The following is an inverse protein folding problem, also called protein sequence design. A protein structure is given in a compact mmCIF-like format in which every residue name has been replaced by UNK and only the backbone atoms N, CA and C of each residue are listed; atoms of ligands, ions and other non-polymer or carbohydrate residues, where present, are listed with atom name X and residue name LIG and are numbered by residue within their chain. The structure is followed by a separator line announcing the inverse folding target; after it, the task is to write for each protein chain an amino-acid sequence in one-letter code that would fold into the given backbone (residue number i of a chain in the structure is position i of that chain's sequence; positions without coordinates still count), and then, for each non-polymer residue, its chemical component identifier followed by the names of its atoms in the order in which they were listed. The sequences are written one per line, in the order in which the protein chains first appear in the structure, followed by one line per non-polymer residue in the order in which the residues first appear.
data_IF_065897515431
#
_entry.id   IF_065897515431
#
_cell.length_a   1.000
_cell.length_b   1.000
_cell.length_c   1.000
_cell.angle_alpha   90.00
_cell.angle_beta   90.00
_cell.angle_gamma   90.00
#
_symmetry.space_group_name_H-M   'P 1'
#
loop_
_entity.id
_entity.type
_entity.pdbx_description
1 polymer ?
#
# COMPACT_ATOMS: atom_id res chain seq x y z
N UNK A 1 -2.38 -46.92 4.36
CA UNK A 1 -2.68 -45.69 4.07
C UNK A 1 -1.22 -45.47 4.74
N UNK A 2 -0.71 -44.20 3.78
CA UNK A 2 0.67 -43.83 4.19
C UNK A 2 0.20 -42.25 4.97
N UNK A 3 0.62 -42.03 6.04
CA UNK A 3 0.86 -40.16 6.28
C UNK A 3 1.13 -39.54 5.65
N UNK A 4 2.51 -39.97 4.63
CA UNK A 4 3.17 -39.21 4.29
C UNK A 4 2.19 -38.52 2.37
N UNK A 5 1.34 -39.05 2.41
CA UNK A 5 0.24 -38.56 1.26
C UNK A 5 -0.36 -37.76 1.58
N UNK A 6 -0.60 -37.30 2.37
CA UNK A 6 -1.69 -35.98 3.10
C UNK A 6 -0.96 -35.14 3.10
N UNK A 7 0.68 -34.97 3.63
CA UNK A 7 1.35 -33.57 4.00
C UNK A 7 1.56 -33.40 2.55
N UNK A 8 2.05 -34.30 1.39
CA UNK A 8 2.51 -33.97 0.26
C UNK A 8 0.87 -33.30 -0.56
N UNK A 9 -0.16 -33.63 -0.66
CA UNK A 9 -1.24 -32.62 -0.78
C UNK A 9 -1.37 -31.32 -0.12
N UNK A 10 -1.25 -30.98 1.20
CA UNK A 10 -1.29 -30.09 1.76
C UNK A 10 -0.17 -29.05 1.20
N UNK A 11 0.87 -29.27 0.79
CA UNK A 11 1.90 -28.73 -0.02
C UNK A 11 2.00 -28.28 -1.17
N UNK A 12 1.34 -28.83 -2.17
CA UNK A 12 1.03 -28.91 -3.36
C UNK A 12 -0.41 -27.92 -3.15
N UNK A 13 -1.14 -28.03 -2.52
CA UNK A 13 -2.30 -27.29 -2.28
C UNK A 13 -1.76 -25.23 -1.72
N UNK A 14 -0.96 -25.32 -1.36
CA UNK A 14 0.03 -24.33 -0.55
C UNK A 14 0.33 -23.82 -1.91
N UNK A 15 1.43 -24.29 -2.93
CA UNK A 15 2.04 -23.96 -4.08
C UNK A 15 1.53 -23.34 -4.79
N UNK A 16 -0.30 -23.83 -5.46
CA UNK A 16 -1.03 -23.32 -6.11
C UNK A 16 -1.62 -22.35 -5.76
N UNK A 17 -1.48 -21.73 -4.78
CA UNK A 17 -2.14 -20.20 -4.46
C UNK A 17 -2.19 -19.21 -4.22
N UNK A 18 -0.37 -19.75 -3.64
CA UNK A 18 0.65 -18.44 -3.56
C UNK A 18 1.18 -18.29 -4.80
N UNK A 19 1.33 -19.41 -5.97
CA UNK A 19 1.77 -19.26 -7.13
C UNK A 19 0.39 -18.25 -8.33
N UNK A 20 -0.73 -18.33 -7.39
CA UNK A 20 -1.88 -17.31 -8.10
C UNK A 20 -1.96 -15.97 -7.53
N UNK A 21 -2.01 -15.74 -6.11
CA UNK A 21 -2.46 -14.95 -5.65
C UNK A 21 -1.10 -13.38 -5.39
N UNK A 22 0.06 -13.96 -5.30
CA UNK A 22 1.37 -13.48 -5.88
C UNK A 22 1.51 -12.59 -6.48
N UNK A 23 1.28 -13.64 -8.25
CA UNK A 23 1.09 -12.65 -9.43
C UNK A 23 0.20 -11.22 -9.12
N UNK A 24 -1.04 -11.82 -9.03
CA UNK A 24 -2.38 -11.31 -8.58
C UNK A 24 -1.92 -9.86 -8.15
N UNK A 25 -1.38 -10.32 -6.76
CA UNK A 25 -0.74 -8.95 -6.29
C UNK A 25 0.00 -8.38 -6.42
N UNK A 26 0.90 -8.34 -7.19
CA UNK A 26 2.22 -8.09 -7.61
C UNK A 26 1.54 -7.05 -9.25
N UNK A 27 0.81 -7.29 -9.93
CA UNK A 27 0.12 -7.03 -10.96
C UNK A 27 -0.65 -6.11 -10.80
N UNK A 28 -1.43 -6.40 -9.52
CA UNK A 28 -2.57 -5.08 -8.50
C UNK A 28 -1.83 -3.79 -8.37
N UNK A 29 -0.50 -3.85 -7.68
CA UNK A 29 0.12 -2.81 -6.87
C UNK A 29 0.92 -2.44 -8.05
N UNK A 30 1.83 -3.35 -9.36
CA UNK A 30 2.51 -3.11 -10.60
C UNK A 30 1.24 -1.63 -11.24
N UNK A 31 -0.17 -2.14 -10.85
CA UNK A 31 -0.99 -1.01 -12.06
C UNK A 31 -1.46 0.05 -11.42
N UNK A 32 -1.19 -0.06 -9.84
CA UNK A 32 -1.38 1.27 -9.29
C UNK A 32 -0.39 2.46 -9.64
N UNK A 33 0.99 1.98 -9.96
CA UNK A 33 1.93 2.79 -9.71
C UNK A 33 2.51 3.06 -11.45
N UNK A 34 3.37 4.16 -11.67
CA UNK A 34 3.80 4.47 -13.04
C UNK A 34 4.57 3.90 -13.50
N UNK A 35 5.68 3.97 -12.67
CA UNK A 35 7.34 3.34 -12.53
C UNK A 35 7.43 2.80 -11.38
N UNK A 36 8.23 1.75 -11.49
CA UNK A 36 8.79 0.48 -10.12
C UNK A 36 9.90 -0.29 -10.83
N UNK A 37 10.93 0.08 -10.52
CA UNK A 37 12.56 -0.64 -10.96
C UNK A 37 12.54 -2.12 -10.09
N UNK A 38 12.35 -2.22 -9.15
CA UNK A 38 12.08 -3.29 -8.31
C UNK A 38 10.70 -3.87 -7.12
N UNK A 39 10.03 -4.46 -7.53
CA UNK A 39 8.64 -4.63 -6.82
C UNK A 39 9.01 -6.22 -6.28
N UNK A 40 8.60 -6.04 -4.83
CA UNK A 40 8.15 -7.35 -3.96
C UNK A 40 7.08 -7.02 -3.20
N UNK A 41 6.53 -8.71 -2.64
CA UNK A 41 5.53 -8.31 -2.41
C UNK A 41 5.17 -9.87 -1.67
N UNK A 42 5.27 -9.29 -0.62
CA UNK A 42 5.20 -10.93 0.40
C UNK A 42 3.93 -10.85 1.20
N UNK A 43 3.48 -12.13 1.33
CA UNK A 43 1.90 -12.16 2.20
C UNK A 43 2.38 -13.10 3.82
N UNK A 44 2.28 -12.92 4.52
CA UNK A 44 2.28 -13.37 6.03
C UNK A 44 0.44 -13.84 6.18
N UNK A 45 0.30 -15.43 5.99
CA UNK A 45 -0.97 -15.91 5.93
C UNK A 45 -1.19 -17.67 6.11
N UNK A 46 -2.15 -17.97 6.94
CA UNK A 46 -2.31 -19.18 6.93
C UNK A 46 -3.11 -19.50 5.21
N UNK A 47 -3.04 -20.88 5.10
CA UNK A 47 -3.79 -21.27 3.72
C UNK A 47 -4.93 -20.97 3.49
N UNK A 48 -5.52 -21.39 5.04
CA UNK A 48 -7.12 -21.19 5.47
C UNK A 48 -7.91 -19.98 5.62
N UNK A 49 -6.73 -19.05 5.74
CA UNK A 49 -6.88 -17.25 5.60
C UNK A 49 -6.59 -16.75 4.15
N UNK A 50 -6.19 -17.45 3.59
CA UNK A 50 -5.96 -16.81 1.81
C UNK A 50 -7.08 -17.75 1.27
N UNK A 51 -8.01 -18.64 1.46
CA UNK A 51 -8.59 -19.49 0.78
C UNK A 51 -10.11 -18.72 1.05
N UNK A 52 -9.96 -18.15 2.44
CA UNK A 52 -11.18 -17.55 2.78
C UNK A 52 -11.25 -16.12 2.13
N UNK A 53 -9.89 -15.60 1.65
CA UNK A 53 -9.74 -14.32 1.09
C UNK A 53 -9.12 -13.27 2.28
N UNK A 54 -8.70 -13.50 2.95
CA UNK A 54 -8.27 -12.91 4.00
C UNK A 54 -6.78 -13.09 4.03
N UNK A 55 -6.03 -11.85 4.14
CA UNK A 55 -4.82 -11.85 4.29
C UNK A 55 -4.50 -10.73 5.13
N UNK A 56 -3.98 -11.80 6.49
CA UNK A 56 -3.75 -10.60 8.00
C UNK A 56 -2.45 -9.60 7.61
N UNK A 57 -1.87 -10.29 7.33
CA UNK A 57 -0.52 -9.34 6.96
C UNK A 57 -0.15 -8.80 5.37
N UNK A 58 0.37 -8.52 4.44
CA UNK A 58 0.64 -7.89 3.52
C UNK A 58 2.18 -7.07 3.84
N UNK A 59 3.18 -7.24 3.15
CA UNK A 59 4.11 -6.15 2.62
C UNK A 59 4.71 -6.11 1.69
N UNK A 60 5.08 -4.70 1.08
CA UNK A 60 4.95 -4.25 -0.29
C UNK A 60 6.18 -3.93 0.03
N UNK A 61 7.31 -3.86 -1.01
CA UNK A 61 8.86 -3.23 -0.80
C UNK A 61 8.90 -2.83 -2.16
N UNK A 62 9.36 -1.18 -2.71
CA UNK A 62 9.58 -1.21 -4.17
C UNK A 62 10.50 -0.31 -3.65
N UNK A 63 11.67 -0.21 -5.19
CA UNK A 63 12.69 0.84 -5.49
C UNK A 63 12.10 1.95 -6.38
N UNK A 64 12.45 2.89 -6.75
CA UNK A 64 12.40 4.15 -7.99
C UNK A 64 11.09 4.01 -8.31
N UNK A 65 10.01 4.20 -7.35
CA UNK A 65 8.47 4.61 -7.74
C UNK A 65 8.27 5.74 -7.63
N UNK A 66 7.40 5.88 -9.24
CA UNK A 66 6.53 6.78 -9.03
C UNK A 66 4.74 6.59 -8.82
N UNK A 67 4.26 7.22 -8.18
CA UNK A 67 2.78 7.35 -7.78
C UNK A 67 2.33 8.60 -8.09
N UNK A 68 1.39 8.90 -9.29
CA UNK A 68 0.78 10.19 -9.61
C UNK A 68 1.85 11.03 -9.23
N UNK A 69 3.34 10.93 -9.66
CA UNK A 69 3.96 12.04 -10.15
C UNK A 69 4.60 12.07 -8.74
N UNK A 70 4.67 11.74 -8.14
CA UNK A 70 5.11 11.65 -6.64
C UNK A 70 7.05 10.65 -6.64
N UNK A 71 7.52 10.80 -6.88
CA UNK A 71 8.86 10.07 -6.84
C UNK A 71 9.29 9.35 -5.64
N UNK A 72 9.47 8.23 -5.56
CA UNK A 72 10.43 7.78 -4.64
C UNK A 72 11.10 6.77 -4.50
N UNK A 73 12.73 6.87 -3.97
CA UNK A 73 13.92 5.99 -3.70
C UNK A 73 13.55 4.59 -3.42
N UNK A 74 12.63 4.34 -2.37
CA UNK A 74 12.43 3.47 -1.66
C UNK A 74 11.04 3.67 -0.58
N UNK A 75 10.18 2.55 -1.37
CA UNK A 75 9.03 2.14 -0.26
C UNK A 75 8.83 1.10 0.40
N UNK A 76 8.43 1.10 1.45
CA UNK A 76 8.31 -0.74 1.92
C UNK A 76 6.91 0.49 3.13
N UNK A 77 5.46 -0.67 2.21
CA UNK A 77 4.45 -0.74 3.16
C UNK A 77 4.53 -2.11 3.69
N UNK A 78 3.51 -2.25 5.06
CA UNK A 78 2.91 -2.66 5.36
C UNK A 78 1.51 -2.81 5.56
N UNK A 79 0.13 -3.76 5.19
CA UNK A 79 -1.03 -3.92 4.97
C UNK A 79 -1.54 -4.91 6.16
N UNK A 80 -2.23 -4.55 6.81
CA UNK A 80 -2.63 -5.41 7.75
C UNK A 80 -4.83 -6.07 7.48
N UNK A 81 -5.12 -6.44 7.82
CA UNK A 81 -6.59 -6.76 7.54
C UNK A 81 -7.16 -6.87 6.53
N UNK A 82 -6.29 -7.22 5.16
CA UNK A 82 -6.85 -7.32 3.96
C UNK A 82 -7.56 -8.08 3.43
N UNK A 83 -8.84 -7.79 2.96
CA UNK A 83 -9.67 -8.68 2.68
C UNK A 83 -10.30 -8.40 1.12
N UNK A 84 -10.11 -9.61 0.23
CA UNK A 84 -9.82 -9.86 -1.04
C UNK A 84 -10.83 -10.75 -1.66
N UNK A 85 -11.55 -10.99 -3.15
CA UNK A 85 -12.56 -11.34 -3.57
C UNK A 85 -11.36 -12.74 -4.24
N UNK A 86 -10.49 -13.08 -3.96
CA UNK A 86 -9.43 -14.27 -4.35
C UNK A 86 -10.44 -15.38 -4.79
N UNK A 87 -11.71 -15.61 -4.69
CA UNK A 87 -12.14 -16.85 -5.69
C UNK A 87 -12.64 -16.55 -6.76
N UNK A 88 -12.49 -14.92 -6.84
CA UNK A 88 -12.84 -14.19 -8.13
C UNK A 88 -11.68 -14.19 -8.59
N UNK A 89 -10.64 -14.27 -8.31
CA UNK A 89 -9.21 -13.93 -8.71
C UNK A 89 -9.30 -15.72 -9.65
N UNK A 90 -9.19 -16.22 -9.17
CA UNK A 90 -9.22 -17.95 -9.23
C UNK A 90 -9.78 -18.57 -10.16
N UNK A 91 -10.71 -17.57 -10.95
CA UNK A 91 -11.55 -17.33 -11.67
C UNK A 91 -11.14 -16.64 -13.15
N UNK A 92 -10.01 -16.19 -12.60
CA UNK A 92 -9.21 -14.82 -13.58
C UNK A 92 -10.09 -13.72 -14.11
N UNK A 93 -10.65 -13.25 -12.78
CA UNK A 93 -11.25 -11.91 -11.98
C UNK A 93 -10.07 -11.05 -11.31
N UNK A 94 -9.83 -9.73 -12.03
CA UNK A 94 -9.29 -9.01 -11.32
C UNK A 94 -9.11 -8.39 -9.55
N UNK A 95 -7.90 -9.08 -9.02
CA UNK A 95 -7.87 -8.43 -7.79
C UNK A 95 -8.70 -7.53 -7.03
N UNK A 96 -9.26 -7.44 -6.23
CA UNK A 96 -10.08 -5.92 -5.79
C UNK A 96 -10.21 -6.02 -3.91
N UNK A 97 -10.07 -5.22 -3.51
CA UNK A 97 -9.69 -4.58 -1.96
C UNK A 97 -11.62 -4.65 -1.85
N UNK A 98 -12.29 -5.44 -0.77
CA UNK A 98 -13.22 -5.73 -0.49
C UNK A 98 -13.94 -4.87 0.77
N UNK A 99 -12.57 -4.31 1.51
CA UNK A 99 -12.77 -4.08 2.79
C UNK A 99 -11.58 -2.72 2.48
N UNK A 100 -11.67 -1.91 3.61
CA UNK A 100 -10.98 -0.72 3.81
C UNK A 100 -9.81 -1.54 5.03
N UNK A 101 -8.57 -1.64 4.49
CA UNK A 101 -7.44 -1.66 5.13
C UNK A 101 -6.29 -0.56 5.86
N UNK A 102 -6.11 -0.94 6.71
CA UNK A 102 -5.06 -0.39 7.79
C UNK A 102 -3.19 -0.52 6.79
N UNK A 103 -2.72 0.69 6.78
CA UNK A 103 -1.43 0.42 5.78
C UNK A 103 -0.77 1.65 7.03
N UNK A 104 0.83 1.06 6.96
CA UNK A 104 1.48 1.88 7.88
C UNK A 104 2.39 1.34 6.46
N UNK A 105 3.79 1.94 6.77
CA UNK A 105 4.87 2.47 5.72
C UNK A 105 5.99 3.37 6.15
N UNK A 106 6.83 2.81 5.43
CA UNK A 106 8.18 4.39 5.33
C UNK A 106 8.36 4.48 3.54
N UNK A 107 8.87 5.77 3.57
CA UNK A 107 9.37 6.22 2.33
C UNK A 107 10.39 6.87 2.49
N UNK A 108 11.53 6.41 1.29
CA UNK A 108 12.62 7.34 1.13
C UNK A 108 12.99 7.86 0.15
N UNK A 109 13.07 9.42 0.44
CA UNK A 109 13.23 10.38 -0.56
C UNK A 109 14.49 11.06 -1.10
N UNK A 110 14.96 10.75 -2.45
CA UNK A 110 16.67 11.64 -1.90
C UNK A 110 15.69 13.10 -2.88
N UNK A 111 17.04 14.00 -2.74
CA UNK A 111 16.47 15.29 -3.05
C UNK A 111 16.27 15.39 -4.57
N UNK A 112 16.66 14.63 -5.60
CA UNK A 112 15.92 15.00 -7.27
C UNK A 112 14.55 14.35 -7.42
N UNK A 113 14.49 13.66 -6.36
CA UNK A 113 13.04 12.89 -6.39
C UNK A 113 11.95 13.91 -5.89
N UNK A 114 12.26 14.29 -4.58
CA UNK A 114 11.65 15.85 -4.09
C UNK A 114 11.60 16.80 -5.44
N UNK A 115 12.32 17.06 -5.85
CA UNK A 115 12.70 17.70 -6.83
C UNK A 115 11.20 18.00 -7.92
N UNK A 116 11.70 16.37 -8.20
CA UNK A 116 10.94 15.92 -9.52
C UNK A 116 9.32 15.37 -8.95
N UNK A 117 8.93 15.55 -7.75
CA UNK A 117 7.67 15.30 -7.40
C UNK A 117 7.14 16.67 -6.95
N UNK A 118 7.61 17.62 -6.91
CA UNK A 118 7.40 19.37 -7.06
C UNK A 118 6.37 20.04 -8.39
N UNK A 119 6.88 18.90 -9.11
CA UNK A 119 5.47 19.24 -10.12
C UNK A 119 4.31 18.10 -10.02
N UNK A 120 4.10 17.58 -9.42
CA UNK A 120 2.95 16.49 -9.21
C UNK A 120 1.67 17.63 -8.74
N UNK A 121 0.65 17.14 -9.25
CA UNK A 121 -0.60 17.41 -8.84
C UNK A 121 -1.25 17.02 -7.23
N UNK A 122 -0.54 16.26 -6.99
CA UNK A 122 -0.79 15.34 -5.75
C UNK A 122 -0.05 16.30 -4.78
N UNK A 123 1.27 16.28 -4.48
CA UNK A 123 1.70 17.47 -3.72
C UNK A 123 1.68 18.65 -3.76
N UNK A 124 1.11 19.21 -4.93
CA UNK A 124 0.99 20.97 -4.82
C UNK A 124 -0.21 20.89 -4.20
N UNK A 125 -1.51 20.15 -4.30
CA UNK A 125 -2.94 20.37 -3.68
C UNK A 125 -2.69 19.86 -2.19
N UNK A 126 -1.32 18.66 -2.11
CA UNK A 126 -1.48 18.41 -0.13
C UNK A 126 -0.36 19.93 0.16
N UNK A 127 0.43 20.52 -0.26
CA UNK A 127 1.05 21.88 0.52
C UNK A 127 0.21 22.48 -0.01
N UNK A 128 -1.05 23.06 -0.65
CA UNK A 128 -1.97 24.20 -0.74
C UNK A 128 -2.87 23.77 0.43
N UNK A 129 -3.22 22.74 0.69
CA UNK A 129 -4.22 22.35 1.99
C UNK A 129 -3.50 22.70 3.34
N UNK A 130 -2.08 22.17 3.67
CA UNK A 130 -1.28 22.34 4.65
C UNK A 130 -1.07 23.69 5.15
N UNK A 131 -1.06 24.63 3.68
CA UNK A 131 -0.45 26.14 3.72
C UNK A 131 -2.14 26.37 4.18
N UNK A 132 -3.12 26.61 3.70
CA UNK A 132 -4.16 27.06 4.11
C UNK A 132 -4.72 26.81 5.93
N UNK A 133 -4.26 25.19 6.17
CA UNK A 133 -4.70 24.81 7.68
C UNK A 133 -3.81 25.66 8.81
N UNK A 134 -2.82 26.29 8.06
CA UNK A 134 -1.48 26.52 9.06
C UNK A 134 -1.96 27.78 9.02
N UNK A 135 -2.19 29.05 8.11
CA UNK A 135 -2.91 29.77 7.81
C UNK A 135 -4.35 30.50 8.73
N UNK A 136 -4.90 29.38 8.31
CA UNK A 136 -6.13 29.10 9.12
C UNK A 136 -5.95 29.26 11.11
N UNK A 137 -5.04 28.57 11.32
CA UNK A 137 -4.67 28.39 13.00
C UNK A 137 -4.14 29.54 13.50
N UNK A 138 -3.05 30.42 12.21
CA UNK A 138 -2.62 31.37 12.98
C UNK A 138 -3.39 32.48 13.21
N UNK A 139 -4.27 32.38 12.27
CA UNK A 139 -5.43 33.69 12.19
C UNK A 139 -6.24 33.51 13.53
N UNK A 140 -6.52 32.37 14.07
CA UNK A 140 -7.45 31.63 15.45
C UNK A 140 -6.19 32.48 16.98
N UNK A 141 -5.36 32.12 16.54
CA UNK A 141 -4.10 32.61 17.47
C UNK A 141 -4.18 34.54 17.54
N UNK A 142 -3.84 35.01 16.22
CA UNK A 142 -4.10 36.45 16.32
C UNK A 142 -5.51 37.10 16.97
N UNK A 143 -6.41 36.28 16.85
CA UNK A 143 -7.70 37.02 17.72
C UNK A 143 -8.04 36.60 18.93
N UNK A 144 -6.69 36.31 19.78
CA UNK A 144 -6.99 36.02 21.32
C UNK A 144 -5.78 37.01 21.70
N UNK A 145 -5.65 37.79 21.42
CA UNK A 145 -4.21 39.14 22.02
C UNK A 145 -4.99 40.16 22.27
N UNK A 146 -5.74 40.30 23.34
CA UNK A 146 -6.49 41.74 23.27
C UNK A 146 -5.45 43.02 24.03
N UNK A 147 -5.40 43.57 23.24
CA UNK A 147 -4.20 44.24 23.36
C UNK A 147 -4.93 45.58 24.12
N UNK A 148 -5.90 45.95 25.13
CA UNK A 148 -6.40 46.68 25.67
C UNK A 148 -6.42 46.56 27.33
N UNK A 149 -4.99 45.76 27.81
CA UNK A 149 -4.94 46.21 29.05
C UNK A 149 -2.96 46.55 29.17
N UNK A 150 -3.00 47.56 28.71
CA UNK A 150 -1.70 48.56 29.32
C UNK A 150 -2.62 49.72 29.11
#
# INVERSE_FOLDING_TARGET
MNPNNLEQDKTAKHRLISKVLSPALWLFVRSQVEQVSHLEVQIASSDRQILSGSIPRLSISGDRIVYKGLHFAKICLMGEGMQTNLRQVMRGQPLQLLEPMVVSGEAMLQETDLNASLKSDLLSSALTELLSKLASSNSAVRGQIDWKQI
#
